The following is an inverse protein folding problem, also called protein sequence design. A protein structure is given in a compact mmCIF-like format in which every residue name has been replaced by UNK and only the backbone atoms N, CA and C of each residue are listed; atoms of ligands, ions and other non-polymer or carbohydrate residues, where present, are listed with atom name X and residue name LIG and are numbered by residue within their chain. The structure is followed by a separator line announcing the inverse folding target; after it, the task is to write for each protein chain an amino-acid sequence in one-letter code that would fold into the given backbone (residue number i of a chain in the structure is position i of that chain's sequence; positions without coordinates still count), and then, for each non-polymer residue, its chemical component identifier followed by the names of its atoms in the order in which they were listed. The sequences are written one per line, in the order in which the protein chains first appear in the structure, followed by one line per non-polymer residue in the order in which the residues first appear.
data_IF_975080360176
#
_entry.id   IF_975080360176
#
_cell.length_a   1.000
_cell.length_b   1.000
_cell.length_c   1.000
_cell.angle_alpha   90.00
_cell.angle_beta   90.00
_cell.angle_gamma   90.00
#
_symmetry.space_group_name_H-M   'P 1'
#
loop_
_entity.id
_entity.type
_entity.pdbx_description
1 polymer ?
#
# COMPACT_ATOMS: atom_id res chain seq x y z
N UNK A 1 7.53 14.48 -6.18
CA UNK A 1 7.64 13.19 -7.53
C UNK A 1 8.35 12.27 -6.58
N UNK A 2 9.72 12.33 -5.83
CA UNK A 2 10.01 11.56 -4.57
C UNK A 2 9.13 11.43 -3.96
N UNK A 3 8.80 12.41 -3.17
CA UNK A 3 7.58 12.33 -2.15
C UNK A 3 6.69 11.59 -1.94
N UNK A 4 5.84 11.43 -3.03
CA UNK A 4 4.11 10.81 -3.29
C UNK A 4 4.81 9.77 -3.29
N UNK A 5 5.69 8.68 -4.19
CA UNK A 5 6.11 7.49 -4.21
C UNK A 5 6.61 6.92 -2.91
N UNK A 6 7.68 7.49 -2.25
CA UNK A 6 8.14 7.65 -0.66
C UNK A 6 6.86 7.42 0.59
N UNK A 7 5.87 8.25 0.23
CA UNK A 7 4.84 8.35 1.55
C UNK A 7 4.28 6.83 0.68
N UNK A 8 3.38 6.89 0.20
CA UNK A 8 3.12 5.59 -0.59
C UNK A 8 4.01 4.32 -0.10
N UNK A 9 5.40 3.77 -0.37
CA UNK A 9 5.87 2.92 0.51
C UNK A 9 6.06 2.86 1.47
N UNK A 10 5.67 4.29 2.34
CA UNK A 10 5.94 4.46 3.58
C UNK A 10 4.82 4.21 4.45
N UNK A 11 3.89 4.18 3.84
CA UNK A 11 2.36 3.95 4.25
C UNK A 11 2.27 2.44 4.06
N UNK A 12 2.54 2.11 3.29
CA UNK A 12 2.53 0.62 2.88
C UNK A 12 3.39 -0.21 3.69
N UNK A 13 4.36 -0.08 3.82
CA UNK A 13 5.09 -0.13 5.33
C UNK A 13 4.68 -0.02 6.50
N UNK A 14 4.36 0.74 7.13
CA UNK A 14 3.58 1.08 8.55
C UNK A 14 2.71 0.51 8.55
N UNK A 15 1.52 -0.27 7.37
CA UNK A 15 0.35 -0.85 7.68
C UNK A 15 1.07 -2.42 7.90
N UNK A 16 1.54 -2.95 7.16
CA UNK A 16 2.24 -3.92 6.49
C UNK A 16 2.98 -4.91 7.59
N UNK A 17 3.73 -4.11 8.06
CA UNK A 17 5.11 -4.21 8.88
C UNK A 17 5.40 -3.92 10.32
N UNK A 18 4.67 -2.69 10.53
CA UNK A 18 5.85 -1.52 11.36
C UNK A 18 4.47 -2.20 12.54
N UNK A 19 3.21 -1.80 12.19
CA UNK A 19 2.04 -2.10 12.95
C UNK A 19 1.76 -3.35 13.68
N UNK A 20 1.73 -4.25 12.64
CA UNK A 20 1.85 -5.61 13.35
C UNK A 20 2.79 -5.95 13.95
N UNK A 21 4.25 -5.63 14.10
CA UNK A 21 5.13 -5.99 14.52
C UNK A 21 4.85 -5.32 16.12
N UNK A 22 4.14 -4.26 15.99
CA UNK A 22 4.14 -3.39 17.38
C UNK A 22 3.08 -4.64 18.15
N UNK A 23 2.36 -4.78 17.32
CA UNK A 23 0.80 -5.52 17.96
C UNK A 23 1.39 -6.75 18.57
N UNK A 24 2.48 -7.92 17.74
CA UNK A 24 2.95 -8.69 18.41
C UNK A 24 3.61 -8.86 19.56
N UNK A 25 4.45 -7.82 19.99
CA UNK A 25 5.29 -7.53 20.94
C UNK A 25 4.80 -6.45 22.63
N UNK A 26 3.80 -5.85 22.15
CA UNK A 26 3.13 -5.04 22.76
C UNK A 26 1.69 -5.00 23.00
N UNK A 27 0.85 -6.06 22.45
CA UNK A 27 -0.74 -5.45 22.16
C UNK A 27 -1.00 -4.23 22.00
N UNK A 28 0.09 -3.40 21.48
CA UNK A 28 -0.77 -2.11 20.95
C UNK A 28 0.05 -1.83 19.74
N UNK A 29 -0.62 -1.03 18.69
CA UNK A 29 -0.23 -0.41 17.40
C UNK A 29 0.04 0.78 17.44
N UNK A 30 0.28 1.28 19.12
CA UNK A 30 0.68 2.94 18.71
C UNK A 30 2.40 2.95 19.37
N UNK A 31 3.18 3.14 18.55
CA UNK A 31 4.50 3.50 18.99
C UNK A 31 4.54 4.68 20.27
N UNK A 32 3.81 5.85 20.27
CA UNK A 32 4.13 6.70 21.04
C UNK A 32 3.57 6.49 22.43
N UNK A 33 2.72 5.65 22.90
CA UNK A 33 1.98 5.13 23.75
C UNK A 33 3.25 3.99 24.83
N UNK A 34 3.71 3.73 23.51
CA UNK A 34 4.85 2.45 23.96
C UNK A 34 5.99 2.84 24.16
N UNK A 35 6.21 4.23 23.66
CA UNK A 35 7.90 4.74 23.89
C UNK A 35 8.54 4.45 22.76
N UNK A 36 9.90 5.11 21.97
CA UNK A 36 10.03 5.22 21.06
C UNK A 36 11.54 4.58 21.50
N UNK A 37 11.99 4.77 22.42
CA UNK A 37 13.88 4.47 22.73
C UNK A 37 13.05 3.15 23.46
N UNK A 38 11.60 2.68 23.48
CA UNK A 38 11.64 1.07 24.70
C UNK A 38 11.64 0.32 23.22
N UNK A 39 11.03 0.83 22.19
CA UNK A 39 10.50 -0.27 20.80
C UNK A 39 12.08 0.04 20.20
N UNK A 40 12.68 0.77 19.93
CA UNK A 40 14.28 1.21 19.34
C UNK A 40 15.07 0.03 20.27
N UNK A 41 15.24 -0.04 21.50
CA UNK A 41 16.20 -0.68 21.96
C UNK A 41 15.55 -2.08 21.56
N UNK A 42 14.81 -2.64 21.62
CA UNK A 42 14.60 -4.11 21.55
C UNK A 42 14.46 -4.53 19.66
N UNK A 43 14.88 -3.76 18.92
CA UNK A 43 14.84 -3.38 17.29
C UNK A 43 16.24 -3.37 17.09
N UNK A 44 16.95 -2.66 18.12
CA UNK A 44 18.32 -2.57 17.46
C UNK A 44 19.23 -3.90 18.36
N UNK A 45 18.54 -4.18 19.23
CA UNK A 45 19.59 -5.86 19.90
C UNK A 45 19.05 -6.92 18.71
N UNK A 46 20.04 -7.67 18.10
CA UNK A 46 20.08 -8.53 17.55
C UNK A 46 19.91 -9.79 17.88
N UNK A 47 18.56 -10.69 17.49
CA UNK A 47 18.40 -11.95 18.04
C UNK A 47 18.96 -12.75 18.04
N UNK A 48 20.10 -12.91 17.04
CA UNK A 48 21.36 -13.94 17.02
C UNK A 48 22.82 -13.28 17.70
N UNK A 49 23.24 -12.20 17.90
CA UNK A 49 23.77 -12.29 19.05
C UNK A 49 23.99 -12.37 20.05
N UNK A 50 25.04 -12.67 20.62
CA UNK A 50 25.59 -13.49 21.80
C UNK A 50 24.57 -14.87 21.94
N UNK A 51 24.02 -15.49 21.31
CA UNK A 51 23.43 -16.39 21.31
C UNK A 51 21.81 -15.69 21.51
N UNK A 52 21.44 -14.94 21.50
CA UNK A 52 20.01 -13.90 21.82
C UNK A 52 20.23 -13.87 23.08
N UNK A 53 21.06 -14.16 24.27
CA UNK A 53 21.20 -13.43 25.73
C UNK A 53 21.06 -12.06 26.09
N UNK A 54 21.45 -11.06 25.19
CA UNK A 54 20.85 -9.49 25.43
C UNK A 54 19.71 -9.25 25.01
N UNK A 55 18.82 -10.38 24.44
CA UNK A 55 18.01 -9.80 23.81
C UNK A 55 16.83 -10.34 24.57
N UNK A 56 17.32 -11.26 25.30
CA UNK A 56 16.48 -12.30 26.80
C UNK A 56 16.31 -10.60 27.87
N UNK A 57 17.64 -10.54 28.04
CA UNK A 57 17.44 -9.30 29.59
C UNK A 57 16.56 -8.78 29.17
N UNK A 58 16.98 -7.88 28.00
CA UNK A 58 15.66 -6.99 27.51
C UNK A 58 14.54 -7.46 27.32
N UNK A 59 13.99 -8.88 27.28
CA UNK A 59 12.61 -8.98 27.20
C UNK A 59 12.09 -9.32 28.59
N UNK A 60 13.02 -9.87 29.25
CA UNK A 60 12.90 -10.42 30.93
C UNK A 60 12.18 -8.91 31.59
N UNK A 61 13.20 -8.04 31.34
CA UNK A 61 12.66 -6.29 32.11
C UNK A 61 12.05 -5.71 31.30
N UNK A 62 11.03 -6.47 30.01
CA UNK A 62 9.99 -5.85 29.50
C UNK A 62 8.83 -7.04 30.31
N UNK A 63 8.88 -7.73 30.71
CA UNK A 63 8.26 -8.58 31.40
C UNK A 63 7.78 -8.44 32.79
N UNK A 64 8.89 -8.19 33.44
CA UNK A 64 9.07 -7.87 34.73
C UNK A 64 9.09 -6.72 35.30
N UNK A 65 9.46 -5.78 34.27
CA UNK A 65 9.55 -4.52 34.99
C UNK A 65 8.42 -3.53 34.19
N UNK A 66 8.11 -4.12 33.38
CA UNK A 66 6.92 -3.67 32.77
C UNK A 66 5.49 -3.90 32.33
N UNK A 67 5.97 -4.73 32.73
CA UNK A 67 4.38 -5.64 33.15
C UNK A 67 4.05 -6.40 31.57
N UNK A 68 4.82 -6.16 30.70
CA UNK A 68 4.58 -6.66 29.43
C UNK A 68 4.56 -8.26 29.13
N UNK A 69 2.62 -8.56 29.67
CA UNK A 69 2.36 -9.85 29.61
C UNK A 69 2.51 -10.53 28.31
N UNK A 70 2.54 -9.77 26.98
CA UNK A 70 2.24 -10.02 25.77
C UNK A 70 3.54 -10.81 25.29
N UNK A 71 4.67 -10.60 25.97
CA UNK A 71 6.03 -11.41 25.58
C UNK A 71 5.67 -12.51 26.50
N UNK A 72 5.26 -12.85 27.41
CA UNK A 72 5.11 -14.46 28.34
C UNK A 72 5.02 -15.56 27.36
N UNK A 73 5.48 -16.76 28.32
CA UNK A 73 4.79 -17.87 27.31
C UNK A 73 3.75 -17.87 27.39
N UNK A 74 2.73 -17.77 28.48
CA UNK A 74 1.40 -17.97 28.29
C UNK A 74 0.70 -17.22 27.37
N UNK A 75 1.27 -16.12 26.55
CA UNK A 75 0.54 -15.17 25.81
C UNK A 75 0.94 -15.85 24.29
N UNK A 76 2.04 -17.18 23.80
CA UNK A 76 2.47 -17.56 22.95
C UNK A 76 1.23 -17.48 21.72
N UNK A 77 0.34 -18.73 22.27
CA UNK A 77 -0.98 -19.26 21.67
C UNK A 77 -1.73 -18.15 20.82
N UNK A 78 -1.89 -16.84 22.02
CA UNK A 78 -2.55 -16.14 21.50
C UNK A 78 -1.99 -15.42 20.15
N UNK A 79 -0.52 -15.29 20.56
CA UNK A 79 0.32 -14.22 19.24
C UNK A 79 0.32 -14.86 18.32
N UNK A 80 0.56 -16.40 18.35
CA UNK A 80 0.51 -17.46 16.98
C UNK A 80 -0.69 -16.85 16.25
N UNK A 81 -2.27 -17.24 16.98
CA UNK A 81 -3.45 -16.57 16.97
C UNK A 81 -3.55 -15.31 15.96
N UNK A 82 -2.86 -14.29 16.43
CA UNK A 82 -2.93 -12.79 15.81
C UNK A 82 -1.61 -12.90 14.56
N UNK A 83 -0.82 -13.71 14.72
CA UNK A 83 -0.12 -13.98 13.42
C UNK A 83 -0.55 -14.53 12.32
N UNK A 84 -1.32 -15.46 12.28
CA UNK A 84 -2.55 -15.89 11.09
C UNK A 84 -3.43 -15.18 10.76
N UNK A 85 -4.31 -13.89 11.70
CA UNK A 85 -4.87 -12.63 11.13
C UNK A 85 -3.88 -12.10 10.44
N UNK A 86 -2.98 -11.17 10.87
CA UNK A 86 -2.16 -10.51 10.36
C UNK A 86 -1.30 -10.98 9.14
N UNK A 87 -0.88 -12.42 8.52
CA UNK A 87 -1.00 -12.95 7.27
C UNK A 87 -2.42 -12.62 6.43
N UNK A 88 -3.22 -13.09 7.06
CA UNK A 88 -4.45 -12.78 5.87
C UNK A 88 -4.75 -11.70 5.32
N UNK A 89 -4.46 -11.07 6.36
CA UNK A 89 -4.93 -9.52 6.65
C UNK A 89 -3.89 -8.94 5.27
N UNK A 90 -2.35 -8.86 5.64
CA UNK A 90 -1.53 -8.94 4.60
C UNK A 90 -1.30 -9.41 3.47
N UNK A 91 -2.18 -10.28 3.08
CA UNK A 91 -2.34 -11.02 2.08
C UNK A 91 -4.12 -10.13 1.44
N UNK A 92 -4.47 -9.72 2.19
CA UNK A 92 -5.68 -9.22 1.47
C UNK A 92 -5.74 -7.61 0.75
N UNK A 93 -4.68 -7.06 1.69
CA UNK A 93 -4.09 -5.63 1.36
C UNK A 93 -3.22 -5.75 0.09
N UNK A 94 -2.02 -7.03 -0.14
CA UNK A 94 -1.12 -6.62 -1.03
C UNK A 94 -1.46 -7.13 -2.24
N UNK A 95 -3.29 -8.02 -2.63
CA UNK A 95 -3.84 -8.60 -3.37
C UNK A 95 -4.12 -7.11 -4.04
N UNK A 96 -5.03 -6.60 -3.43
CA UNK A 96 -5.89 -5.10 -4.09
C UNK A 96 -4.73 -4.37 -4.56
N UNK A 97 -3.59 -3.81 -3.95
CA UNK A 97 -2.67 -2.76 -3.93
C UNK A 97 -1.75 -3.32 -5.28
N UNK A 98 -1.49 -4.55 -5.31
CA UNK A 98 -0.77 -5.43 -6.83
C UNK A 98 -1.53 -4.94 -7.67
N UNK A 99 -2.92 -5.02 -7.62
CA UNK A 99 -3.80 -5.24 -8.42
C UNK A 99 -3.95 -3.34 -9.39
N UNK A 100 -3.92 -2.76 -8.27
CA UNK A 100 -4.44 -1.44 -8.27
C UNK A 100 -2.76 -0.92 -9.47
N UNK A 101 -1.27 -1.25 -8.29
CA UNK A 101 -0.35 -0.70 -9.31
C UNK A 101 -0.29 -1.33 -10.90
N UNK A 102 -0.57 -2.32 -10.64
CA UNK A 102 -0.72 -3.18 -12.18
C UNK A 102 -1.63 -2.60 -13.18
N UNK A 103 -2.57 -1.88 -12.70
CA UNK A 103 -3.32 -1.06 -13.61
C UNK A 103 -2.88 0.09 -14.51
N UNK A 104 -2.13 0.72 -12.84
CA UNK A 104 -1.10 1.58 -12.87
C UNK A 104 0.03 1.30 -14.15
N UNK A 105 1.01 0.53 -13.89
CA UNK A 105 1.69 -0.10 -15.27
C UNK A 105 0.89 -0.20 -16.73
N UNK A 106 0.21 -1.31 -16.69
CA UNK A 106 -0.85 -1.18 -17.80
C UNK A 106 -0.88 -0.04 -18.96
N UNK A 107 -1.60 1.02 -17.79
CA UNK A 107 -1.79 2.52 -18.79
C UNK A 107 -0.50 2.93 -19.07
N UNK A 108 0.63 2.91 -18.18
CA UNK A 108 1.84 3.43 -19.11
C UNK A 108 2.61 2.68 -19.75
N UNK A 109 2.10 1.58 -20.11
CA UNK A 109 2.69 0.69 -21.66
C UNK A 109 1.80 1.09 -22.56
N UNK A 110 0.45 1.37 -22.24
CA UNK A 110 -0.64 1.30 -23.53
C UNK A 110 -0.09 2.96 -24.09
N UNK A 111 0.04 3.80 -23.00
CA UNK A 111 0.35 5.48 -23.51
C UNK A 111 1.97 4.97 -24.36
N UNK A 112 2.92 4.18 -23.88
CA UNK A 112 3.82 4.62 -25.01
C UNK A 112 3.63 3.59 -26.61
N UNK A 113 2.62 2.61 -26.36
CA UNK A 113 2.18 2.44 -27.74
C UNK A 113 1.38 3.02 -28.42
N UNK A 114 0.56 3.68 -28.15
CA UNK A 114 -0.24 4.90 -28.64
C UNK A 114 0.71 5.78 -29.45
N UNK A 115 2.02 6.54 -28.46
CA UNK A 115 2.72 7.52 -28.80
C UNK A 115 3.96 7.18 -29.70
N UNK A 116 4.21 5.52 -29.94
CA UNK A 116 4.99 5.32 -30.89
C UNK A 116 4.69 4.95 -31.90
N UNK A 117 3.14 4.69 -32.28
CA UNK A 117 2.68 4.39 -33.59
C UNK A 117 2.03 6.33 -33.94
N UNK A 118 1.90 7.05 -33.08
CA UNK A 118 1.88 8.31 -33.76
C UNK A 118 2.18 8.95 -34.76
N UNK A 119 3.82 8.78 -34.77
CA UNK A 119 4.56 9.23 -36.32
C UNK A 119 4.43 8.62 -37.48
N UNK A 120 4.17 7.17 -37.49
CA UNK A 120 3.20 5.94 -38.41
C UNK A 120 1.74 6.54 -38.90
N UNK A 121 1.02 7.36 -38.14
CA UNK A 121 -0.17 7.55 -37.76
C UNK A 121 -0.38 8.99 -38.98
N UNK A 122 0.88 10.07 -38.22
CA UNK A 122 0.73 10.88 -39.40
C UNK A 122 1.52 10.91 -40.79
N UNK A 123 2.18 10.23 -41.08
CA UNK A 123 2.79 9.86 -42.36
C UNK A 123 1.51 9.28 -43.09
N UNK A 124 1.10 8.37 -42.77
CA UNK A 124 -0.08 7.63 -43.37
C UNK A 124 -1.24 8.39 -43.89
N UNK A 125 -1.40 9.49 -42.67
CA UNK A 125 -2.64 10.68 -42.97
C UNK A 125 -2.52 11.29 -44.22
N UNK A 126 -1.17 11.43 -44.67
CA UNK A 126 -0.75 12.08 -45.78
C UNK A 126 -1.36 11.79 -47.58
N UNK A 127 -1.87 10.15 -46.95
CA UNK A 127 -2.32 9.22 -48.00
C UNK A 127 -3.88 10.02 -48.19
N UNK A 128 -4.42 10.33 -49.34
CA UNK A 128 -5.81 10.60 -49.12
C UNK A 128 -6.81 9.67 -48.98
N UNK A 129 -6.70 8.31 -48.95
CA UNK A 129 -7.59 7.14 -48.67
C UNK A 129 -7.63 7.04 -47.09
N UNK A 130 -6.30 7.92 -46.19
CA UNK A 130 -6.24 7.74 -45.00
C UNK A 130 -6.65 8.79 -44.17
N UNK A 131 -7.65 9.64 -44.76
CA UNK A 131 -8.09 11.06 -44.18
C UNK A 131 -8.70 10.76 -42.80
N UNK A 132 -8.34 10.65 -41.64
CA UNK A 132 -8.53 11.42 -40.34
C UNK A 132 -8.04 10.71 -39.31
N UNK A 133 -7.15 9.52 -39.70
CA UNK A 133 -6.51 8.42 -39.34
C UNK A 133 -5.64 9.35 -37.89
N UNK A 134 -4.93 10.35 -38.43
CA UNK A 134 -4.38 11.09 -37.56
C UNK A 134 -4.73 11.84 -36.53
N UNK A 135 -6.28 12.27 -36.57
CA UNK A 135 -7.09 12.64 -35.52
C UNK A 135 -7.47 11.76 -35.08
N UNK A 136 -7.62 10.24 -35.38
CA UNK A 136 -8.35 9.20 -34.16
C UNK A 136 -6.71 9.03 -33.62
N UNK A 137 -5.67 8.93 -34.38
CA UNK A 137 -4.62 8.87 -33.15
C UNK A 137 -4.71 9.54 -32.43
N UNK A 138 -4.29 10.97 -32.30
CA UNK A 138 -4.35 11.96 -31.43
C UNK A 138 -5.74 12.04 -30.24
N UNK A 139 -6.46 11.58 -30.72
CA UNK A 139 -7.84 11.34 -29.90
C UNK A 139 -7.14 10.15 -28.91
N UNK A 140 -7.03 8.84 -29.68
CA UNK A 140 -6.12 7.96 -28.74
C UNK A 140 -5.38 8.51 -27.58
N UNK A 141 -4.52 8.73 -28.14
CA UNK A 141 -3.22 9.19 -27.15
C UNK A 141 -3.60 10.25 -26.19
N UNK A 142 -4.63 11.25 -26.22
CA UNK A 142 -5.05 12.17 -25.56
C UNK A 142 -5.76 11.36 -24.39
N UNK A 143 -6.60 10.78 -25.13
CA UNK A 143 -7.50 9.00 -23.76
C UNK A 143 -6.74 8.89 -23.13
N UNK A 144 -5.95 7.96 -23.82
CA UNK A 144 -4.49 7.24 -22.99
C UNK A 144 -4.05 8.12 -21.57
N UNK A 145 -3.61 9.39 -22.16
CA UNK A 145 -3.07 10.13 -21.26
C UNK A 145 -3.61 10.91 -20.10
N UNK A 146 -5.04 11.00 -20.52
CA UNK A 146 -6.01 11.19 -19.68
C UNK A 146 -6.71 10.24 -18.39
N UNK A 147 -6.48 8.89 -18.78
CA UNK A 147 -6.57 7.57 -18.22
C UNK A 147 -6.12 6.80 -17.43
N UNK A 148 -4.36 7.71 -18.03
CA UNK A 148 -3.22 7.72 -16.92
C UNK A 148 -2.84 8.39 -15.49
N UNK A 149 -3.58 9.41 -16.32
CA UNK A 149 -3.53 10.90 -14.82
C UNK A 149 -4.85 10.56 -13.92
N UNK A 150 -5.91 9.73 -14.37
CA UNK A 150 -6.94 9.75 -13.93
C UNK A 150 -6.95 8.14 -12.65
N UNK A 151 -5.72 7.37 -13.41
CA UNK A 151 -5.77 5.90 -12.68
C UNK A 151 -4.69 6.57 -11.26
N UNK A 152 -3.34 7.24 -11.76
CA UNK A 152 -2.35 8.15 -11.07
C UNK A 152 -3.47 8.62 -9.73
N UNK A 153 -4.22 9.94 -10.17
CA UNK A 153 -5.12 10.37 -9.26
C UNK A 153 -5.91 9.39 -8.36
N UNK A 154 -6.70 8.65 -9.02
CA UNK A 154 -7.48 7.58 -8.01
C UNK A 154 -6.54 6.96 -7.08
N UNK A 155 -5.14 6.37 -7.44
CA UNK A 155 -4.38 5.63 -6.59
C UNK A 155 -3.80 6.69 -5.65
N UNK A 156 -3.46 7.76 -6.25
CA UNK A 156 -3.27 8.48 -5.02
C UNK A 156 -3.95 8.86 -3.99
N UNK A 157 -5.60 9.78 -4.46
CA UNK A 157 -6.68 9.07 -3.07
C UNK A 157 -6.70 8.34 -2.46
N UNK A 158 -6.24 6.83 -2.68
CA UNK A 158 -6.52 5.51 -2.10
C UNK A 158 -5.46 5.71 -1.20
N UNK A 159 -4.35 5.61 -1.39
CA UNK A 159 -3.42 5.83 -0.51
C UNK A 159 -3.29 6.82 0.56
N UNK A 160 -4.55 8.10 0.14
CA UNK A 160 -4.07 9.18 0.77
C UNK A 160 -4.99 8.84 2.46
N UNK A 161 -6.28 7.86 1.60
CA UNK A 161 -7.37 7.90 2.73
C UNK A 161 -6.67 6.38 3.47
N UNK A 162 -5.45 5.69 3.21
CA UNK A 162 -4.86 4.64 3.69
C UNK A 162 -4.39 5.27 4.97
N UNK A 163 -3.40 5.97 4.55
CA UNK A 163 -2.83 6.89 5.72
C UNK A 163 -3.76 7.85 6.31
N UNK A 164 -4.97 7.98 6.51
CA UNK A 164 -5.78 8.44 7.15
C UNK A 164 -6.48 7.69 8.06
N UNK A 165 -6.68 5.91 7.50
CA UNK A 165 -7.05 5.09 8.28
C UNK A 165 -5.80 4.72 9.30
N UNK A 166 -4.86 4.40 8.83
CA UNK A 166 -3.65 4.48 9.73
C UNK A 166 -3.22 5.25 10.62
N UNK A 167 -3.83 6.71 10.56
CA UNK A 167 -3.73 7.33 12.06
C UNK A 167 -4.88 7.34 13.11
N UNK A 168 -6.07 6.70 12.58
CA UNK A 168 -6.87 6.18 13.53
C UNK A 168 -6.63 5.25 14.14
N UNK A 169 -5.94 4.27 13.69
CA UNK A 169 -5.25 3.18 14.55
C UNK A 169 -4.68 2.98 16.04
N UNK A 170 -4.22 4.55 16.52
CA UNK A 170 -3.97 4.56 17.92
C UNK A 170 -5.45 4.97 18.78
N UNK A 171 -6.56 4.53 18.16
CA UNK A 171 -7.58 4.78 18.75
C UNK A 171 -8.63 3.83 18.44
N UNK A 172 -8.65 3.01 17.76
CA UNK A 172 -9.19 2.08 17.18
C UNK A 172 -8.51 0.53 17.57
N UNK A 173 -9.27 -0.87 17.41
CA UNK A 173 -8.64 -1.83 16.92
C UNK A 173 -8.03 -2.14 15.79
N UNK A 174 -6.88 -2.86 15.89
CA UNK A 174 -5.49 -2.54 14.66
C UNK A 174 -6.83 -3.68 13.54
N UNK A 175 -7.31 -4.68 13.83
CA UNK A 175 -8.13 -5.73 13.12
C UNK A 175 -9.05 -5.21 12.33
N UNK A 176 -9.84 -4.17 13.11
CA UNK A 176 -11.03 -2.95 12.26
C UNK A 176 -10.68 -2.46 11.71
N UNK A 177 -9.32 -1.89 11.31
CA UNK A 177 -8.91 -1.44 10.63
C UNK A 177 -8.09 -1.35 9.39
N UNK A 178 -7.77 -2.91 9.41
CA UNK A 178 -7.07 -3.74 8.72
C UNK A 178 -8.06 -4.22 7.70
N UNK A 179 -9.02 -4.56 8.27
CA UNK A 179 -10.33 -4.70 7.43
C UNK A 179 -10.94 -3.69 7.15
N UNK A 180 -10.87 -2.43 7.53
CA UNK A 180 -11.30 -1.02 6.27
C UNK A 180 -10.64 -0.98 5.37
N UNK A 181 -9.28 -1.31 5.49
CA UNK A 181 -8.36 -1.39 4.56
C UNK A 181 -8.39 -1.54 3.12
N UNK A 182 -8.92 -3.24 3.71
CA UNK A 182 -9.18 -3.73 2.71
C UNK A 182 -10.57 -3.23 1.70
N UNK A 183 -11.53 -3.25 2.78
CA UNK A 183 -12.74 -2.62 1.89
C UNK A 183 -12.29 -1.34 1.41
N UNK A 184 -11.98 -0.56 1.45
CA UNK A 184 -11.27 0.59 1.29
C UNK A 184 -10.22 0.35 -0.59
N UNK A 185 -9.83 -0.49 0.02
CA UNK A 185 -8.78 -1.13 -1.20
C UNK A 185 -9.57 -1.28 -2.68
N UNK A 186 -10.41 -2.35 -1.98
CA UNK A 186 -11.09 -3.01 -2.53
C UNK A 186 -12.38 -2.27 -3.43
N UNK A 187 -12.74 -1.38 -2.78
CA UNK A 187 -13.95 -0.51 -2.85
C UNK A 187 -13.88 0.23 -4.31
N UNK A 188 -12.09 0.78 -4.00
CA UNK A 188 -11.84 1.34 -4.85
C UNK A 188 -11.66 0.57 -6.44
N UNK A 189 -10.87 -0.25 -6.09
CA UNK A 189 -10.71 -1.37 -7.23
C UNK A 189 -11.74 -1.43 -7.82
N UNK A 190 -13.08 -2.09 -7.44
CA UNK A 190 -14.44 -2.32 -8.26
C UNK A 190 -15.00 -1.18 -8.69
N UNK A 191 -14.53 0.15 -8.02
CA UNK A 191 -15.19 1.74 -8.58
C UNK A 191 -14.21 1.62 -9.62
N UNK A 192 -13.20 0.99 -10.01
CA UNK A 192 -12.15 1.90 -10.98
C UNK A 192 -12.61 1.91 -12.07
N UNK A 193 -13.24 0.66 -12.73
CA UNK A 193 -14.04 1.01 -13.85
C UNK A 193 -14.62 1.96 -14.24
N UNK A 194 -15.77 2.11 -13.56
CA UNK A 194 -16.84 3.49 -13.54
C UNK A 194 -15.86 4.73 -13.36
N UNK A 195 -14.81 5.02 -12.06
CA UNK A 195 -14.07 6.16 -12.23
C UNK A 195 -13.03 6.46 -13.67
N UNK A 196 -12.60 5.44 -14.25
CA UNK A 196 -12.05 5.70 -15.54
C UNK A 196 -12.50 6.08 -16.31
N UNK A 197 -14.36 5.32 -16.76
CA UNK A 197 -15.10 6.18 -17.64
C UNK A 197 -15.36 7.71 -17.74
N UNK A 198 -15.55 8.19 -16.28
CA UNK A 198 -15.54 9.53 -16.12
C UNK A 198 -14.53 10.53 -16.75
N UNK A 199 -13.16 9.88 -16.94
CA UNK A 199 -11.85 10.52 -17.64
C UNK A 199 -11.77 9.96 -19.22
N UNK A 200 -12.60 8.71 -19.61
CA UNK A 200 -12.17 8.78 -21.19
C UNK A 200 -13.27 10.01 -21.83
N UNK A 201 -12.53 10.67 -22.64
CA UNK A 201 -13.39 11.85 -23.83
C UNK A 201 -14.05 10.43 -24.58
N UNK A 202 -15.74 10.27 -24.09
CA UNK A 202 -16.35 9.44 -25.36
C UNK A 202 -16.60 10.27 -26.34
N UNK A 203 -16.05 9.45 -27.36
CA UNK A 203 -15.89 9.64 -29.07
C UNK A 203 -17.60 10.16 -29.39
#
# INVERSE_FOLDING_TARGET
GKDSVDLIRDSLFSIQVQQPWLLLQYNSSDIESIGIDRVESLLSTSPDSNNGEDREKIVAEEIEDRSNTNLTITKTINRLGTVFFLFVFNIGISIFVFLLTGIMIFSQVLFIIYAMFLPVCFILSMIPSFDGMSKRAITKLFNTILTRAGITLIITTAFSISTMLYTLSAGYPFFLIAFLQIVTFAGIYFKLGDLMSMFSLQS
#
